data_IF_802915064887
#
_entry.id   IF_802915064887
#
_cell.length_a   1.000
_cell.length_b   1.000
_cell.length_c   1.000
_cell.angle_alpha   90.00
_cell.angle_beta   90.00
_cell.angle_gamma   90.00
#
_symmetry.space_group_name_H-M   'P 1'
#
loop_
_entity.id
_entity.type
_entity.pdbx_description
1 polymer ?
#
# COMPACT_ATOMS: atom_id res chain seq x y z
N UNK A 1 60.91 -24.89 6.48
CA UNK A 1 60.43 -24.72 8.15
C UNK A 1 59.16 -25.70 8.39
N UNK A 2 59.33 -26.76 9.13
CA UNK A 2 58.03 -27.52 9.62
C UNK A 2 57.91 -26.83 11.12
N UNK A 3 56.69 -25.99 11.39
CA UNK A 3 56.36 -25.45 12.62
C UNK A 3 56.37 -26.93 13.47
N UNK A 4 56.92 -26.55 14.47
CA UNK A 4 56.66 -27.25 15.65
C UNK A 4 55.61 -27.27 16.40
N UNK A 5 54.54 -28.28 16.05
CA UNK A 5 53.13 -28.09 17.16
C UNK A 5 53.63 -28.66 18.18
N UNK A 6 53.07 -28.22 19.08
CA UNK A 6 53.54 -28.91 20.44
C UNK A 6 52.80 -30.06 20.75
N UNK A 7 53.15 -31.31 21.28
CA UNK A 7 52.74 -32.01 21.07
C UNK A 7 51.23 -32.46 22.16
N UNK A 8 51.20 -31.59 23.01
CA UNK A 8 50.39 -31.46 23.66
C UNK A 8 48.83 -30.92 22.96
N UNK A 9 49.04 -30.24 21.71
CA UNK A 9 48.07 -29.53 21.48
C UNK A 9 47.43 -30.35 19.96
N UNK A 10 48.20 -31.49 20.06
CA UNK A 10 47.59 -32.86 19.17
C UNK A 10 46.36 -33.65 20.10
N UNK A 11 46.66 -33.89 21.46
CA UNK A 11 46.14 -34.86 21.94
C UNK A 11 44.01 -34.23 21.77
N UNK A 12 43.46 -35.61 22.18
CA UNK A 12 42.21 -35.95 21.93
C UNK A 12 41.32 -34.99 22.82
N UNK A 13 42.07 -34.84 24.37
CA UNK A 13 41.48 -34.09 25.38
C UNK A 13 41.45 -32.40 25.04
N UNK A 14 43.19 -32.14 24.44
CA UNK A 14 42.99 -30.41 24.07
C UNK A 14 41.71 -29.90 23.28
N UNK A 15 41.88 -30.91 22.11
CA UNK A 15 41.12 -31.00 21.40
C UNK A 15 39.29 -30.49 21.69
N UNK A 16 39.33 -31.54 22.60
CA UNK A 16 37.46 -31.53 23.14
C UNK A 16 37.36 -30.14 24.12
N UNK A 17 38.84 -29.66 24.84
CA UNK A 17 38.24 -28.66 25.72
C UNK A 17 38.47 -26.93 24.72
N UNK A 18 39.52 -27.15 23.83
CA UNK A 18 39.56 -26.18 23.09
C UNK A 18 38.08 -25.73 21.70
N UNK A 19 37.16 -26.83 21.58
CA UNK A 19 35.90 -27.19 20.63
C UNK A 19 34.87 -26.45 21.90
N UNK A 20 34.85 -27.16 23.25
CA UNK A 20 34.04 -26.61 24.30
C UNK A 20 34.20 -24.86 24.91
N UNK A 21 35.19 -24.62 24.61
CA UNK A 21 35.74 -23.46 24.89
C UNK A 21 34.91 -22.38 23.59
N UNK A 22 35.14 -22.65 22.30
CA UNK A 22 34.72 -22.10 21.30
C UNK A 22 33.45 -22.10 21.34
N UNK A 23 32.31 -23.44 21.77
CA UNK A 23 30.72 -22.97 21.83
C UNK A 23 30.32 -21.88 23.22
N UNK A 24 31.19 -22.22 24.38
CA UNK A 24 30.81 -21.58 25.55
C UNK A 24 30.93 -19.86 24.79
N UNK A 25 32.25 -19.58 23.99
CA UNK A 25 32.62 -18.22 23.52
C UNK A 25 31.41 -17.80 22.92
N UNK A 26 30.62 -18.70 21.46
CA UNK A 26 29.65 -18.27 20.61
C UNK A 26 28.69 -18.24 21.91
N UNK A 27 28.39 -18.81 22.54
CA UNK A 27 26.91 -18.88 23.33
C UNK A 27 26.93 -17.28 24.29
N UNK A 28 28.13 -17.23 24.73
CA UNK A 28 28.10 -15.99 25.28
C UNK A 28 27.84 -14.89 24.48
N UNK A 29 28.20 -14.47 23.39
CA UNK A 29 28.50 -13.75 22.15
C UNK A 29 26.79 -13.50 21.72
N UNK A 30 25.77 -14.62 22.24
CA UNK A 30 24.25 -15.08 21.52
C UNK A 30 23.76 -14.29 23.01
N UNK A 31 23.77 -14.80 24.43
CA UNK A 31 23.08 -14.06 25.12
C UNK A 31 23.18 -12.35 24.92
N UNK A 32 24.95 -12.09 24.68
CA UNK A 32 25.51 -10.90 25.20
C UNK A 32 24.29 -9.87 24.00
N UNK A 33 24.27 -10.19 23.10
CA UNK A 33 23.61 -9.71 22.13
C UNK A 33 22.06 -9.05 22.29
N UNK A 34 21.46 -10.76 22.61
CA UNK A 34 19.84 -10.85 23.00
C UNK A 34 19.84 -9.97 23.91
N UNK A 35 20.03 -9.80 25.11
CA UNK A 35 19.79 -9.44 25.92
C UNK A 35 20.31 -8.01 26.00
N UNK A 36 20.76 -7.31 24.86
CA UNK A 36 21.01 -5.82 24.95
C UNK A 36 20.10 -4.70 25.62
N UNK A 37 20.22 -4.25 26.15
CA UNK A 37 19.41 -2.81 26.82
C UNK A 37 20.25 -1.62 26.32
N UNK A 38 19.71 -0.60 25.58
CA UNK A 38 20.60 0.69 25.40
C UNK A 38 20.36 1.49 26.76
N UNK A 39 19.57 1.36 27.83
CA UNK A 39 19.83 2.03 29.40
C UNK A 39 21.35 1.65 29.97
N UNK A 40 21.94 0.65 29.30
CA UNK A 40 23.04 0.19 30.11
C UNK A 40 23.95 0.72 29.80
N UNK A 41 24.40 0.90 31.23
CA UNK A 41 25.91 2.05 31.12
C UNK A 41 27.07 1.33 30.05
N UNK A 42 28.04 1.80 29.21
CA UNK A 42 28.56 0.58 28.43
C UNK A 42 29.79 2.31 28.30
N UNK A 43 30.98 1.27 28.20
CA UNK A 43 32.07 2.47 27.75
C UNK A 43 31.55 3.32 26.11
N UNK A 44 30.71 2.31 25.62
CA UNK A 44 30.31 3.16 23.86
C UNK A 44 29.09 4.21 24.20
N UNK A 45 28.61 3.65 24.92
CA UNK A 45 26.85 4.48 25.58
C UNK A 45 26.64 5.27 26.53
N UNK A 46 27.47 6.76 27.38
CA UNK A 46 26.77 7.04 28.24
C UNK A 46 24.88 7.30 28.70
N UNK A 47 24.45 6.94 29.70
CA UNK A 47 23.37 7.11 30.07
C UNK A 47 23.48 7.66 31.69
N UNK A 48 22.55 8.75 31.68
CA UNK A 48 22.68 10.08 33.02
C UNK A 48 22.08 9.49 34.17
N UNK A 49 21.62 7.71 34.24
CA UNK A 49 20.89 7.06 35.55
C UNK A 49 21.26 5.69 35.65
N UNK A 50 22.51 5.86 36.44
CA UNK A 50 22.96 4.52 37.27
C UNK A 50 21.87 3.10 37.77
N UNK A 51 21.65 2.25 36.33
CA UNK A 51 20.72 1.50 37.19
C UNK A 51 21.53 0.00 36.58
N UNK A 52 20.91 -1.12 37.38
CA UNK A 52 21.72 -2.80 37.33
C UNK A 52 21.89 -2.83 36.34
N UNK A 53 22.84 -3.48 35.66
CA UNK A 53 22.60 -3.82 34.34
C UNK A 53 21.80 -4.76 34.05
N UNK A 54 20.52 -4.58 33.08
CA UNK A 54 20.12 -5.44 32.46
C UNK A 54 20.35 -6.56 31.16
N UNK A 55 21.53 -6.46 30.77
CA UNK A 55 22.23 -7.59 30.38
C UNK A 55 22.53 -8.76 31.18
N UNK A 56 21.99 -10.20 31.18
CA UNK A 56 22.39 -11.45 31.55
C UNK A 56 23.91 -11.55 31.65
N UNK A 57 24.77 -11.26 31.67
CA UNK A 57 26.30 -11.83 31.52
C UNK A 57 26.50 -10.20 32.04
N UNK A 58 25.61 -8.95 32.41
CA UNK A 58 26.19 -8.46 33.34
C UNK A 58 26.83 -7.29 32.84
N UNK A 59 28.39 -6.25 33.64
CA UNK A 59 28.95 -5.84 32.91
C UNK A 59 30.17 -6.41 31.38
N UNK A 60 30.14 -7.62 31.25
CA UNK A 60 30.82 -7.80 30.28
C UNK A 60 29.81 -7.95 28.72
N UNK A 61 29.07 -8.66 29.44
CA UNK A 61 27.76 -8.65 28.26
C UNK A 61 27.60 -7.81 27.42
N UNK A 62 27.05 -6.36 28.49
CA UNK A 62 26.49 -5.42 28.16
C UNK A 62 27.19 -4.55 27.29
N UNK A 63 29.16 -4.43 27.91
CA UNK A 63 29.68 -3.64 27.17
C UNK A 63 30.65 -4.44 25.75
N UNK A 64 30.33 -5.68 26.03
CA UNK A 64 30.53 -6.75 23.97
C UNK A 64 29.04 -6.03 23.22
N UNK A 65 28.26 -6.22 23.92
CA UNK A 65 26.97 -5.93 22.49
C UNK A 65 26.95 -4.54 22.22
N UNK A 66 27.27 -3.53 23.25
CA UNK A 66 26.96 -1.75 22.66
C UNK A 66 28.36 -1.83 21.64
N UNK A 67 29.63 -2.22 22.18
CA UNK A 67 30.92 -2.21 20.99
C UNK A 67 30.19 -2.92 19.78
N UNK A 68 29.47 -3.95 19.65
CA UNK A 68 28.58 -4.17 18.27
C UNK A 68 28.08 -3.82 17.30
N UNK A 69 27.13 -3.15 18.67
CA UNK A 69 26.28 -2.33 17.68
C UNK A 69 26.84 -0.67 17.76
N UNK A 70 27.26 -0.35 18.59
CA UNK A 70 28.29 0.72 17.53
C UNK A 70 28.69 0.90 16.87
N UNK A 71 29.68 -0.33 15.82
CA UNK A 71 30.50 -0.28 14.88
C UNK A 71 29.45 -0.85 13.61
N UNK A 72 28.56 -1.98 14.00
CA UNK A 72 27.93 -2.49 13.06
C UNK A 72 26.32 -1.92 13.43
N UNK A 73 26.24 -1.20 14.25
CA UNK A 73 24.58 -1.21 14.21
C UNK A 73 23.66 -2.00 14.45
N UNK A 74 22.38 -2.52 13.76
CA UNK A 74 21.80 -3.47 13.91
C UNK A 74 22.22 -4.68 12.83
N UNK A 75 23.54 -4.42 11.97
CA UNK A 75 23.80 -5.66 11.66
C UNK A 75 24.46 -6.69 12.74
N UNK A 76 24.81 -6.14 14.20
CA UNK A 76 25.18 -6.79 14.92
C UNK A 76 24.38 -8.33 14.90
N UNK A 77 23.01 -8.56 14.82
CA UNK A 77 22.59 -9.44 15.19
C UNK A 77 22.42 -10.52 14.09
N UNK A 78 23.96 -10.31 12.81
CA UNK A 78 24.33 -10.78 12.42
C UNK A 78 25.32 -12.20 13.04
N UNK A 79 26.20 -11.76 14.26
CA UNK A 79 26.75 -12.23 14.80
C UNK A 79 26.35 -13.48 15.91
N UNK A 80 24.71 -13.57 15.94
CA UNK A 80 24.22 -14.82 16.00
C UNK A 80 24.10 -15.58 15.48
N UNK A 81 23.48 -15.16 13.87
CA UNK A 81 23.77 -16.42 12.82
C UNK A 81 25.20 -16.85 12.89
N UNK A 82 26.31 -15.86 12.76
CA UNK A 82 27.19 -16.41 12.79
C UNK A 82 27.67 -17.51 13.77
N UNK A 83 27.71 -17.21 15.14
CA UNK A 83 28.19 -17.73 16.25
C UNK A 83 27.18 -19.65 16.08
N UNK A 84 26.00 -19.39 15.56
CA UNK A 84 24.95 -20.67 15.34
C UNK A 84 25.97 -21.38 14.34
N UNK A 85 26.36 -20.73 13.36
CA UNK A 85 26.98 -21.37 12.44
C UNK A 85 28.79 -21.99 12.68
N UNK A 86 28.87 -21.54 13.56
CA UNK A 86 30.38 -21.48 14.24
C UNK A 86 30.26 -22.28 15.02
N UNK A 87 29.24 -22.95 15.58
CA UNK A 87 29.15 -23.84 16.73
C UNK A 87 28.72 -25.20 15.86
N UNK A 88 28.11 -24.88 14.73
CA UNK A 88 28.04 -26.19 13.80
C UNK A 88 28.51 -26.73 12.97
N UNK A 89 29.61 -25.65 12.73
CA UNK A 89 30.84 -26.00 11.65
C UNK A 89 31.78 -27.02 12.69
N UNK A 90 32.24 -26.70 14.07
CA UNK A 90 33.26 -27.09 15.28
C UNK A 90 32.74 -28.38 15.47
N UNK A 91 31.15 -28.63 15.85
CA UNK A 91 30.65 -29.68 16.47
C UNK A 91 30.69 -30.35 15.08
N UNK A 92 30.80 -30.40 13.71
CA UNK A 92 30.71 -31.34 12.20
C UNK A 92 31.93 -31.33 12.11
N UNK A 93 33.31 -31.14 13.29
CA UNK A 93 34.63 -31.20 12.55
C UNK A 93 34.89 -30.68 10.91
N UNK A 94 34.63 -30.26 10.91
CA UNK A 94 35.06 -29.80 9.43
C UNK A 94 36.00 -29.36 9.21
N UNK A 95 36.96 -29.35 8.06
CA UNK A 95 38.24 -28.46 7.78
C UNK A 95 38.24 -27.32 7.54
N UNK A 96 39.08 -26.25 8.35
CA UNK A 96 39.00 -24.64 8.22
C UNK A 96 39.96 -24.46 6.69
N UNK A 97 40.18 -25.55 5.71
CA UNK A 97 40.84 -25.04 4.57
C UNK A 97 39.63 -24.72 3.40
N UNK A 98 38.82 -26.09 3.78
CA UNK A 98 37.78 -25.98 2.93
C UNK A 98 36.53 -25.07 3.21
N UNK A 99 36.59 -24.28 4.49
CA UNK A 99 36.04 -23.28 4.81
C UNK A 99 36.13 -21.85 4.48
N UNK A 100 36.73 -21.86 4.38
CA UNK A 100 37.70 -20.14 4.25
C UNK A 100 36.84 -19.43 3.43
N UNK A 101 35.98 -19.54 2.44
CA UNK A 101 35.22 -19.10 1.37
C UNK A 101 34.25 -18.62 2.54
N UNK A 102 33.20 -19.46 2.89
CA UNK A 102 31.96 -19.34 3.82
C UNK A 102 32.40 -18.57 4.91
N UNK A 103 33.86 -18.17 6.08
CA UNK A 103 34.00 -17.00 6.74
C UNK A 103 34.47 -16.28 5.95
N UNK A 104 34.51 -15.72 4.85
CA UNK A 104 34.43 -14.80 3.68
C UNK A 104 33.22 -13.48 3.73
N UNK A 105 32.20 -14.88 3.24
CA UNK A 105 31.13 -14.79 3.42
C UNK A 105 30.23 -14.17 4.37
N UNK A 106 30.45 -14.38 5.36
CA UNK A 106 30.07 -14.36 6.59
C UNK A 106 30.64 -12.62 6.76
N UNK A 107 31.92 -12.74 6.90
CA UNK A 107 32.25 -11.04 7.27
C UNK A 107 31.96 -10.29 5.91
N UNK A 108 32.00 -10.77 4.66
CA UNK A 108 31.55 -9.62 3.71
C UNK A 108 29.77 -9.42 3.79
N UNK A 109 28.94 -10.34 4.37
CA UNK A 109 27.74 -10.41 4.77
C UNK A 109 27.04 -8.89 5.86
N UNK A 110 28.31 -9.33 7.11
CA UNK A 110 28.31 -8.20 8.09
C UNK A 110 28.81 -6.90 7.90
N UNK A 111 29.20 -6.47 7.14
CA UNK A 111 30.06 -5.46 6.50
C UNK A 111 29.27 -4.69 5.56
N UNK A 112 28.40 -5.61 4.58
CA UNK A 112 27.69 -4.91 3.67
C UNK A 112 26.51 -4.79 4.41
N UNK A 113 26.13 -5.75 5.24
CA UNK A 113 24.64 -5.00 5.89
C UNK A 113 24.46 -4.25 6.62
N UNK A 114 25.50 -3.87 7.46
CA UNK A 114 25.97 -2.82 7.95
C UNK A 114 25.38 -1.76 7.10
N UNK A 115 26.19 -1.63 6.35
CA UNK A 115 26.04 -0.29 4.78
C UNK A 115 24.66 -0.01 4.52
N UNK A 116 23.91 -1.19 4.27
CA UNK A 116 22.55 -1.54 3.78
C UNK A 116 21.48 -0.87 5.02
N UNK A 117 21.76 -1.07 6.14
CA UNK A 117 21.20 -0.44 7.48
C UNK A 117 21.28 0.86 7.18
N UNK A 118 22.55 1.33 7.32
CA UNK A 118 22.71 2.90 7.02
C UNK A 118 22.41 3.72 5.76
N UNK A 119 21.89 2.85 4.71
CA UNK A 119 20.84 3.46 3.69
C UNK A 119 19.81 3.61 4.21
N UNK A 120 19.24 2.57 4.11
CA UNK A 120 17.69 3.08 4.40
C UNK A 120 17.59 2.94 5.75
N UNK A 121 17.87 3.45 6.37
CA UNK A 121 17.90 4.04 7.49
C UNK A 121 16.83 3.02 8.79
N UNK A 122 16.70 2.42 9.17
CA UNK A 122 16.47 0.97 9.73
C UNK A 122 16.47 1.03 10.99
N UNK A 123 15.54 2.19 11.31
CA UNK A 123 15.83 2.48 12.82
C UNK A 123 14.88 2.09 13.36
N UNK A 124 14.67 1.31 15.19
CA UNK A 124 14.39 0.38 16.17
C UNK A 124 14.23 0.99 17.51
N UNK A 125 15.48 1.42 17.60
CA UNK A 125 15.72 1.66 19.00
C UNK A 125 16.38 2.60 19.36
N UNK A 126 15.95 3.92 18.36
CA UNK A 126 16.15 5.43 18.29
C UNK A 126 18.27 5.78 18.10
N UNK A 127 18.49 4.74 17.83
CA UNK A 127 20.02 4.80 18.23
C UNK A 127 20.68 5.60 16.83
N UNK A 128 21.00 6.44 17.21
CA UNK A 128 21.72 7.93 16.30
C UNK A 128 22.12 7.35 15.03
N UNK A 129 23.01 6.26 14.81
CA UNK A 129 22.88 5.00 13.47
C UNK A 129 22.60 3.99 13.36
N UNK A 130 21.86 3.60 12.30
CA UNK A 130 21.23 2.33 12.44
C UNK A 130 22.68 1.47 11.53
N UNK A 131 23.56 1.38 11.12
CA UNK A 131 24.76 1.25 10.68
C UNK A 131 25.71 1.39 10.88
N UNK A 132 25.72 1.84 12.59
CA UNK A 132 27.18 1.91 13.20
C UNK A 132 27.43 2.81 12.55
N UNK A 133 29.24 2.88 13.29
CA UNK A 133 30.34 3.54 13.07
C UNK A 133 30.85 3.17 11.39
N UNK A 134 30.68 1.92 11.13
CA UNK A 134 31.75 1.66 10.31
C UNK A 134 30.56 1.53 8.49
N UNK A 135 29.50 1.23 8.94
CA UNK A 135 28.28 1.47 7.83
C UNK A 135 27.87 2.99 7.32
N UNK A 136 27.76 3.76 8.08
CA UNK A 136 27.91 5.14 8.00
C UNK A 136 28.90 5.82 7.38
N UNK A 137 30.23 5.23 7.79
CA UNK A 137 31.34 5.99 7.23
C UNK A 137 31.46 5.40 5.91
N UNK A 138 31.38 4.41 5.71
CA UNK A 138 31.43 3.27 4.00
C UNK A 138 30.29 4.10 3.32
N UNK A 139 29.04 4.18 3.59
CA UNK A 139 27.82 4.95 3.12
C UNK A 139 28.34 6.21 2.87
N UNK A 140 28.96 7.18 3.63
CA UNK A 140 29.24 8.66 3.61
C UNK A 140 30.14 8.62 2.47
N UNK A 141 31.45 7.04 2.28
CA UNK A 141 32.43 7.36 1.26
C UNK A 141 32.19 7.05 -0.26
N UNK A 142 30.91 6.04 -0.14
CA UNK A 142 30.30 6.11 -1.64
C UNK A 142 29.36 6.76 -2.02
N UNK A 143 28.87 7.62 -1.07
CA UNK A 143 28.17 9.42 -1.58
C UNK A 143 29.12 10.30 -2.05
N UNK A 144 30.22 10.15 -2.18
CA UNK A 144 31.45 10.61 -2.78
C UNK A 144 31.59 10.63 -4.16
N UNK A 145 31.02 9.52 -4.55
CA UNK A 145 31.75 8.69 -5.94
C UNK A 145 30.81 8.24 -6.65
N UNK A 146 29.53 8.04 -6.05
CA UNK A 146 28.17 6.99 -6.45
C UNK A 146 27.15 8.06 -6.56
N UNK A 147 26.02 7.77 -7.18
CA UNK A 147 24.70 7.99 -7.14
C UNK A 147 24.11 7.32 -6.35
N UNK A 148 23.07 7.70 -5.48
CA UNK A 148 22.14 6.76 -4.53
C UNK A 148 21.55 5.18 -5.35
N UNK A 149 21.21 5.61 -6.45
CA UNK A 149 20.60 4.46 -6.78
C UNK A 149 22.17 3.08 -7.13
N UNK A 150 23.02 3.68 -7.78
CA UNK A 150 24.27 3.06 -7.92
C UNK A 150 24.99 2.07 -6.62
N UNK A 151 24.57 3.16 -5.51
CA UNK A 151 24.92 2.54 -4.27
C UNK A 151 24.27 1.21 -3.95
N UNK A 152 22.80 1.32 -3.78
CA UNK A 152 21.75 0.68 -3.57
C UNK A 152 21.82 -1.21 -3.92
N UNK A 153 22.45 -0.40 -5.54
CA UNK A 153 22.33 -1.65 -6.34
C UNK A 153 23.80 -2.84 -6.35
N UNK A 154 24.73 -1.84 -5.77
CA UNK A 154 26.66 -2.19 -5.15
C UNK A 154 26.32 -3.02 -4.17
N UNK A 155 25.42 -2.44 -3.05
CA UNK A 155 25.23 -3.17 -1.44
C UNK A 155 24.67 -4.33 -2.18
N UNK A 156 22.80 -4.43 -2.65
CA UNK A 156 22.57 -5.62 -2.80
C UNK A 156 23.18 -6.37 -3.71
N UNK A 157 24.10 -6.02 -4.56
CA UNK A 157 24.72 -7.34 -5.48
C UNK A 157 25.96 -7.96 -4.65
N UNK A 158 26.04 -7.12 -3.57
CA UNK A 158 27.41 -7.45 -2.48
C UNK A 158 27.18 -8.05 -1.51
N UNK A 159 25.67 -7.82 -0.93
CA UNK A 159 25.02 -8.87 -0.02
C UNK A 159 24.33 -10.04 -0.40
N UNK A 160 23.88 -10.33 -1.64
CA UNK A 160 23.83 -11.81 -2.92
C UNK A 160 24.72 -12.17 -2.78
N UNK A 161 26.37 -11.51 -3.11
CA UNK A 161 27.54 -12.43 -3.16
C UNK A 161 27.81 -13.02 -2.22
N UNK A 162 27.87 -12.26 -0.93
CA UNK A 162 27.69 -12.60 0.34
C UNK A 162 26.86 -13.74 0.74
N UNK A 163 25.53 -13.78 0.36
CA UNK A 163 24.82 -15.40 0.82
C UNK A 163 24.98 -16.65 0.08
N UNK A 164 25.54 -16.04 -1.88
CA UNK A 164 26.22 -17.22 -2.49
C UNK A 164 27.19 -17.88 -1.59
N UNK A 165 28.14 -17.42 -1.14
CA UNK A 165 29.49 -17.66 -0.67
C UNK A 165 29.08 -18.70 1.17
N UNK A 166 28.12 -17.86 1.78
CA UNK A 166 27.87 -18.60 2.76
C UNK A 166 26.77 -20.13 2.43
N UNK A 167 25.87 -19.86 1.57
CA UNK A 167 25.05 -21.10 1.58
C UNK A 167 25.74 -22.19 0.15
N UNK A 168 26.43 -21.82 -0.38
CA UNK A 168 27.24 -22.78 -1.33
C UNK A 168 26.14 -23.37 -2.24
N UNK A 169 25.19 -23.28 -2.41
CA UNK A 169 24.37 -23.72 -3.12
C UNK A 169 24.30 -23.28 -4.26
N UNK A 170 24.71 -24.07 -5.57
CA UNK A 170 24.29 -23.77 -6.74
C UNK A 170 23.18 -23.11 -6.54
N UNK A 171 22.68 -21.44 -6.42
CA UNK A 171 21.33 -21.23 -7.16
C UNK A 171 20.46 -21.99 -8.01
N UNK A 172 20.68 -22.55 -9.20
CA UNK A 172 20.27 -23.85 -9.79
C UNK A 172 19.44 -24.89 -8.27
N UNK A 173 19.86 -24.90 -7.72
CA UNK A 173 19.32 -26.26 -6.55
C UNK A 173 17.99 -25.69 -5.85
N UNK A 174 18.16 -24.56 -5.49
CA UNK A 174 16.95 -23.53 -4.97
C UNK A 174 16.17 -22.98 -5.79
N UNK A 175 16.54 -22.96 -7.37
CA UNK A 175 15.53 -22.49 -7.96
C UNK A 175 14.76 -23.76 -8.72
N UNK A 176 15.54 -24.83 -8.82
CA UNK A 176 14.79 -26.15 -8.79
C UNK A 176 13.72 -26.70 -7.84
N UNK A 177 14.09 -26.37 -6.57
CA UNK A 177 13.28 -26.83 -5.53
C UNK A 177 12.14 -25.73 -5.56
N UNK A 178 12.22 -24.54 -5.80
CA UNK A 178 11.18 -23.35 -5.27
C UNK A 178 10.33 -23.76 -7.15
N UNK A 179 11.07 -23.95 -8.30
CA UNK A 179 9.97 -24.63 -9.38
C UNK A 179 9.27 -25.97 -8.93
N UNK A 180 10.10 -26.88 -8.29
CA UNK A 180 9.30 -28.25 -8.03
C UNK A 180 8.15 -27.74 -7.24
N UNK A 181 7.99 -26.85 -6.15
CA UNK A 181 7.09 -26.03 -4.90
C UNK A 181 5.95 -25.66 -5.69
N UNK A 182 6.52 -24.93 -6.72
CA UNK A 182 5.64 -24.23 -7.84
C UNK A 182 4.45 -25.23 -8.29
N UNK A 183 5.53 -26.14 -8.87
CA UNK A 183 4.46 -27.07 -9.74
C UNK A 183 4.10 -28.05 -8.61
N UNK A 184 3.76 -28.16 -7.42
CA UNK A 184 3.48 -28.88 -6.92
C UNK A 184 2.49 -27.92 -5.97
N UNK A 185 2.60 -26.77 -6.07
CA UNK A 185 1.40 -25.93 -6.01
C UNK A 185 0.23 -26.32 -7.18
N UNK A 186 1.02 -26.19 -8.39
CA UNK A 186 0.14 -25.76 -9.56
C UNK A 186 -0.03 -27.19 -9.93
N UNK A 187 0.03 -28.26 -8.93
CA UNK A 187 -0.41 -29.61 -9.00
C UNK A 187 -2.40 -29.65 -8.57
N UNK A 188 -3.27 -30.14 -9.68
CA UNK A 188 -4.25 -29.70 -9.34
C UNK A 188 -4.84 -30.81 -8.00
N UNK A 189 -3.94 -31.82 -7.89
CA UNK A 189 -4.48 -32.64 -6.68
C UNK A 189 -4.18 -32.81 -5.37
N UNK A 190 -3.40 -31.15 -5.15
CA UNK A 190 -2.78 -31.32 -4.17
C UNK A 190 -3.74 -30.43 -2.48
N UNK A 191 -3.67 -31.00 -1.59
CA UNK A 191 -4.65 -30.22 -0.70
C UNK A 191 -4.37 -29.32 0.20
N UNK A 192 -3.31 -28.31 -0.40
CA UNK A 192 -3.09 -27.05 -0.34
C UNK A 192 -3.75 -26.05 -1.56
N UNK A 193 -3.93 -26.66 -2.55
CA UNK A 193 -4.77 -26.11 -3.31
C UNK A 193 -6.37 -26.13 -3.12
N UNK A 194 -6.45 -27.28 -2.93
CA UNK A 194 -7.97 -27.81 -2.17
C UNK A 194 -8.47 -26.45 -1.08
N UNK A 195 -7.60 -26.39 0.06
CA UNK A 195 -7.40 -25.31 1.13
C UNK A 195 -7.40 -23.91 1.11
N UNK A 196 -6.62 -23.55 -0.10
CA UNK A 196 -6.43 -22.46 -0.69
C UNK A 196 -7.97 -22.09 -1.27
N UNK A 197 -8.62 -22.91 -2.27
CA UNK A 197 -9.62 -22.81 -2.53
C UNK A 197 -11.16 -22.36 -2.05
N UNK A 198 -10.56 -23.39 -0.72
CA UNK A 198 -11.13 -22.90 0.28
C UNK A 198 -11.72 -22.05 0.85
N UNK A 199 -10.46 -21.76 1.44
CA UNK A 199 -10.41 -20.24 2.07
C UNK A 199 -10.76 -19.16 1.03
N UNK A 200 -10.43 -19.06 -0.24
CA UNK A 200 -10.81 -18.08 -1.45
C UNK A 200 -12.68 -18.13 -1.50
N UNK A 201 -13.06 -19.25 -1.19
CA UNK A 201 -14.43 -19.42 -1.06
C UNK A 201 -15.39 -19.00 0.36
N UNK A 202 -14.46 -19.31 1.50
CA UNK A 202 -15.13 -18.40 2.88
C UNK A 202 -15.06 -16.73 2.13
N UNK A 203 -13.62 -16.05 1.82
CA UNK A 203 -13.70 -15.07 2.01
C UNK A 203 -14.97 -14.38 0.90
N UNK A 204 -15.09 -14.91 -0.38
CA UNK A 204 -15.97 -14.75 -0.99
C UNK A 204 -17.35 -14.91 -0.55
N UNK A 205 -17.43 -15.47 0.03
CA UNK A 205 -18.84 -15.70 0.85
C UNK A 205 -19.12 -14.77 2.12
N UNK A 206 -18.14 -14.41 2.54
CA UNK A 206 -17.97 -12.98 3.50
C UNK A 206 -18.64 -12.33 2.73
N UNK A 207 -17.41 -12.08 1.82
CA UNK A 207 -17.86 -10.54 0.81
C UNK A 207 -19.48 -10.76 0.28
N UNK A 208 -19.90 -11.44 -0.05
CA UNK A 208 -20.94 -11.20 -0.53
C UNK A 208 -21.97 -10.96 0.44
N UNK A 209 -22.01 -11.91 1.73
CA UNK A 209 -22.95 -11.13 2.31
C UNK A 209 -22.89 -9.76 3.07
N UNK A 210 -21.52 -9.48 3.35
CA UNK A 210 -21.16 -8.00 3.51
C UNK A 210 -21.66 -6.80 2.42
N UNK A 211 -21.85 -7.05 1.17
CA UNK A 211 -22.40 -6.32 0.14
C UNK A 211 -23.78 -6.68 0.00
N UNK A 212 -24.47 -7.91 0.61
CA UNK A 212 -25.90 -7.79 0.42
C UNK A 212 -25.99 -7.00 1.81
N UNK A 213 -25.63 -6.92 2.49
CA UNK A 213 -26.23 -6.17 4.09
C UNK A 213 -25.72 -4.38 3.43
N UNK A 214 -24.67 -3.96 2.69
CA UNK A 214 -24.63 -2.96 2.36
C UNK A 214 -25.56 -2.57 1.29
N UNK A 215 -25.82 -3.28 0.32
CA UNK A 215 -27.20 -3.20 -0.61
C UNK A 215 -28.26 -3.31 -0.22
N UNK A 216 -28.93 -4.18 1.24
CA UNK A 216 -29.62 -3.42 1.36
C UNK A 216 -30.30 -2.64 2.60
N UNK A 217 -28.95 -1.80 3.44
CA UNK A 217 -29.13 -0.65 4.31
C UNK A 217 -29.17 0.05 3.20
N UNK A 218 -28.59 0.20 2.12
CA UNK A 218 -28.80 1.94 0.83
C UNK A 218 -30.21 1.40 0.40
N UNK A 219 -30.72 0.44 0.67
CA UNK A 219 -32.63 0.28 -0.15
C UNK A 219 -33.14 0.58 1.22
N UNK A 220 -32.82 0.71 2.32
CA UNK A 220 -33.57 1.15 3.57
C UNK A 220 -33.14 2.50 3.45
N UNK A 221 -31.72 2.95 3.77
CA UNK A 221 -31.83 4.00 3.58
C UNK A 221 -32.61 5.23 2.07
N UNK A 222 -32.77 4.52 1.33
CA UNK A 222 -33.69 5.11 -0.16
C UNK A 222 -34.98 5.03 0.22
N UNK A 223 -35.06 4.37 1.36
CA UNK A 223 -36.59 4.62 1.15
C UNK A 223 -37.87 3.63 0.66
N UNK A 224 -37.36 2.83 -0.27
CA UNK A 224 -37.46 1.93 -1.69
C UNK A 224 -38.27 0.78 -1.33
N UNK A 225 -37.74 0.63 0.25
CA UNK A 225 -38.26 -0.66 1.05
C UNK A 225 -39.95 -0.09 1.54
N UNK A 226 -40.12 0.97 2.04
CA UNK A 226 -41.67 1.98 2.03
C UNK A 226 -42.55 1.49 0.77
N UNK A 227 -42.80 0.30 0.71
CA UNK A 227 -43.66 0.07 -0.52
C UNK A 227 -44.76 0.80 -0.23
N UNK A 228 -45.20 1.52 -0.75
CA UNK A 228 -46.92 2.33 -1.17
C UNK A 228 -47.90 2.48 0.32
N UNK A 229 -47.24 2.61 0.83
CA UNK A 229 -47.90 2.89 2.70
C UNK A 229 -47.77 4.39 3.06
N UNK A 230 -47.89 5.02 2.37
CA UNK A 230 -48.22 6.48 2.75
C UNK A 230 -49.38 6.55 3.66
N UNK A 231 -48.53 7.10 4.89
CA UNK A 231 -49.46 7.63 6.16
C UNK A 231 -50.04 8.24 5.48
N UNK A 232 -50.26 9.08 4.77
CA UNK A 232 -51.56 10.11 4.42
C UNK A 232 -52.11 9.50 3.18
N UNK A 233 -53.10 8.79 3.24
CA UNK A 233 -54.05 8.32 2.27
C UNK A 233 -54.31 10.03 1.50
N UNK A 234 -53.99 9.80 0.40
CA UNK A 234 -54.20 10.75 -0.74
C UNK A 234 -55.08 10.04 -1.32
N UNK A 235 -56.59 9.94 -1.43
CA UNK A 235 -57.62 9.48 -2.94
C UNK A 235 -57.04 9.84 -3.73
N UNK A 236 -57.04 8.23 -4.41
CA UNK A 236 -56.48 8.51 -5.85
C UNK A 236 -57.62 8.68 -6.67
N UNK A 237 -57.27 10.11 -6.93
CA UNK A 237 -57.88 11.33 -7.96
C UNK A 237 -57.99 10.32 -9.38
N UNK A 238 -59.36 10.41 -9.81
CA UNK A 238 -59.19 9.90 -11.06
C UNK A 238 -58.16 10.11 -11.59
N UNK A 239 -57.24 9.53 -12.79
CA UNK A 239 -56.56 9.74 -13.93
C UNK A 239 -57.17 11.38 -15.00
N UNK A 240 -56.45 11.96 -15.65
CA UNK A 240 -56.84 12.87 -15.79
C UNK A 240 -57.44 12.64 -17.23
N UNK A 241 -57.05 11.54 -17.50
CA UNK A 241 -57.53 11.09 -18.90
C UNK A 241 -58.85 10.17 -18.94
N UNK A 242 -58.74 9.59 -17.39
CA UNK A 242 -60.20 9.20 -17.60
C UNK A 242 -61.31 9.89 -17.76
N UNK A 243 -61.02 11.49 -16.88
CA UNK A 243 -62.14 13.14 -17.26
C UNK A 243 -61.86 13.10 -18.17
N UNK A 244 -61.09 13.14 -18.95
CA UNK A 244 -60.61 13.76 -20.36
C UNK A 244 -61.65 12.76 -21.29
N UNK A 245 -61.52 11.69 -21.07
CA UNK A 245 -62.79 10.67 -21.86
C UNK A 245 -64.17 10.42 -21.90
N UNK A 246 -64.63 10.95 -20.46
CA UNK A 246 -66.13 11.34 -19.92
C UNK A 246 -66.41 12.51 -20.38
N UNK A 247 -65.76 13.43 -20.37
CA UNK A 247 -66.20 15.11 -20.94
C UNK A 247 -66.25 15.62 -21.94
N UNK A 248 -65.06 15.10 -23.06
CA UNK A 248 -65.31 15.18 -24.32
C UNK A 248 -65.89 14.56 -25.47
N UNK A 249 -66.63 15.37 -26.26
CA UNK A 249 -67.65 14.87 -27.60
C UNK A 249 -66.70 14.07 -28.28
N UNK A 250 -67.32 13.19 -29.19
CA UNK A 250 -66.61 12.68 -30.05
C UNK A 250 -65.95 13.32 -31.43
N UNK A 251 -66.27 14.23 -31.19
CA UNK A 251 -65.35 15.15 -32.49
C UNK A 251 -64.03 15.70 -32.01
N UNK A 252 -64.00 15.88 -30.66
CA UNK A 252 -62.76 16.34 -29.58
C UNK A 252 -61.75 15.72 -29.35
N UNK A 253 -62.55 14.27 -28.84
CA UNK A 253 -61.61 12.86 -28.86
C UNK A 253 -60.92 12.40 -30.24
N UNK A 254 -61.20 12.30 -31.48
CA UNK A 254 -60.59 12.34 -32.87
C UNK A 254 -59.02 13.28 -32.84
N UNK A 255 -59.86 14.69 -32.43
CA UNK A 255 -58.77 15.59 -32.38
C UNK A 255 -58.01 15.69 -31.21
N UNK A 256 -57.80 15.52 -30.15
CA UNK A 256 -56.55 15.04 -29.11
C UNK A 256 -55.96 13.91 -29.32
N UNK A 257 -56.74 12.42 -30.01
CA UNK A 257 -55.75 11.72 -30.55
C UNK A 257 -54.93 11.82 -32.11
N UNK A 258 -55.63 12.64 -32.56
CA UNK A 258 -54.54 13.07 -33.43
C UNK A 258 -53.58 13.87 -33.07
N UNK A 259 -53.28 14.82 -32.23
CA UNK A 259 -52.36 15.82 -31.48
C UNK A 259 -51.46 14.42 -31.19
N UNK A 260 -51.78 13.75 -30.53
CA UNK A 260 -51.26 12.98 -29.32
C UNK A 260 -50.19 12.10 -30.82
N UNK A 261 -50.34 11.66 -32.06
CA UNK A 261 -49.82 10.64 -32.51
C UNK A 261 -49.24 11.52 -33.40
N UNK A 262 -49.66 13.01 -33.75
CA UNK A 262 -47.91 13.38 -34.36
C UNK A 262 -47.25 14.01 -33.29
N UNK A 263 -47.26 13.93 -31.83
CA UNK A 263 -46.49 14.09 -30.93
C UNK A 263 -45.54 13.13 -30.57
N UNK A 264 -46.26 11.61 -31.02
CA UNK A 264 -45.49 10.81 -30.74
C UNK A 264 -44.09 10.31 -32.61
N UNK A 265 -45.29 10.72 -33.38
CA UNK A 265 -43.86 10.76 -34.70
C UNK A 265 -43.01 11.82 -34.18
N UNK A 266 -43.11 12.93 -34.10
CA UNK A 266 -41.90 13.97 -34.01
C UNK A 266 -41.31 13.27 -32.77
N UNK A 267 -41.25 12.71 -32.10
CA UNK A 267 -40.77 11.84 -30.82
C UNK A 267 -39.44 10.63 -31.34
N UNK A 268 -40.31 9.66 -32.25
CA UNK A 268 -39.76 8.97 -32.96
C UNK A 268 -38.85 9.62 -34.13
N UNK A 269 -39.31 10.37 -34.83
CA UNK A 269 -38.38 10.97 -35.56
C UNK A 269 -36.98 11.59 -34.99
N UNK A 270 -37.43 12.07 -33.87
CA UNK A 270 -35.83 12.87 -33.19
C UNK A 270 -35.14 11.46 -32.95
N UNK A 271 -35.52 10.85 -32.14
CA UNK A 271 -35.04 9.43 -31.97
C UNK A 271 -33.91 9.17 -33.13
N UNK A 272 -34.51 8.71 -34.09
CA UNK A 272 -34.12 8.27 -35.48
C UNK A 272 -33.03 9.26 -35.66
N UNK A 273 -33.24 10.75 -35.73
CA UNK A 273 -32.19 11.80 -36.47
C UNK A 273 -30.86 11.68 -35.26
N UNK A 274 -31.07 11.41 -33.93
CA UNK A 274 -30.11 11.30 -32.91
C UNK A 274 -29.03 9.85 -33.21
N UNK A 275 -29.99 8.83 -33.68
CA UNK A 275 -28.81 7.79 -34.09
C UNK A 275 -28.50 7.63 -35.42
N UNK A 276 -28.82 8.09 -35.94
CA UNK A 276 -28.08 8.79 -37.55
C UNK A 276 -26.67 9.68 -37.38
N UNK A 277 -26.76 10.38 -35.99
CA UNK A 277 -25.54 11.50 -35.58
C UNK A 277 -23.86 10.46 -35.48
N UNK A 278 -24.51 9.43 -34.95
CA UNK A 278 -24.12 8.91 -34.18
C UNK A 278 -22.88 7.78 -34.85
N UNK A 279 -23.42 7.30 -36.43
CA UNK A 279 -23.22 6.34 -37.13
C UNK A 279 -22.12 7.28 -37.93
N UNK A 280 -22.13 8.49 -38.09
CA UNK A 280 -21.12 9.04 -38.82
C UNK A 280 -19.74 9.17 -38.61
N UNK A 281 -19.66 9.40 -36.89
CA UNK A 281 -18.62 9.42 -36.00
C UNK A 281 -17.67 8.14 -36.07
N UNK A 282 -17.96 6.77 -36.64
CA UNK A 282 -17.58 5.53 -36.71
C UNK A 282 -16.58 5.18 -37.65
N UNK A 283 -16.18 5.99 -38.92
CA UNK A 283 -16.12 5.68 -40.32
C UNK A 283 -14.75 6.56 -40.92
N UNK A 284 -13.81 6.99 -40.23
CA UNK A 284 -12.77 7.58 -40.29
C UNK A 284 -11.64 6.76 -39.86
N UNK A 285 -11.23 5.80 -40.73
CA UNK A 285 -9.93 5.45 -40.48
C UNK A 285 -9.00 6.38 -40.97
N UNK A 286 -7.89 6.56 -40.32
CA UNK A 286 -6.19 7.36 -40.40
C UNK A 286 -6.17 7.61 -41.61
N UNK A 287 -6.88 8.29 -42.75
CA UNK A 287 -5.38 8.94 -44.06
C UNK A 287 -4.99 10.08 -43.38
N UNK A 288 -4.05 10.44 -44.15
CA UNK A 288 -2.61 11.89 -43.16
C UNK A 288 -3.50 12.60 -43.91
N UNK A 289 -4.67 13.65 -43.48
CA UNK A 289 -5.30 14.79 -43.88
C UNK A 289 -4.29 15.88 -43.20
N UNK A 290 -3.72 16.64 -43.83
CA UNK A 290 -2.67 18.21 -43.17
C UNK A 290 -3.47 18.90 -42.44
N UNK A 291 -3.25 18.82 -40.65
CA UNK A 291 -4.11 19.38 -40.38
C UNK A 291 -4.18 20.82 -40.34
N UNK A 292 -5.78 21.18 -40.80
CA UNK A 292 -6.30 22.66 -40.70
C UNK A 292 -6.90 22.89 -39.34
N UNK A 293 -6.38 24.32 -38.87
CA UNK A 293 -6.61 24.49 -37.68
C UNK A 293 -8.36 25.50 -37.98
N UNK A 294 -9.25 24.66 -37.08
CA UNK A 294 -10.53 25.07 -37.21
C UNK A 294 -11.26 26.28 -36.75
N UNK A 295 -11.58 27.19 -37.74
CA UNK A 295 -12.34 28.04 -37.53
C UNK A 295 -13.07 28.74 -36.24
N UNK A 296 -12.46 29.58 -34.96
CA UNK A 296 -12.97 29.40 -33.75
C UNK A 296 -13.53 30.95 -33.74
N UNK A 297 -13.67 32.27 -35.16
CA UNK A 297 -14.42 33.11 -34.66
C UNK A 297 -16.05 33.25 -34.56
N UNK A 298 -16.53 31.88 -34.91
CA UNK A 298 -18.21 31.91 -35.01
C UNK A 298 -18.58 31.35 -33.60
N UNK A 299 -17.71 30.32 -32.97
CA UNK A 299 -17.98 29.69 -31.02
C UNK A 299 -18.21 30.66 -30.54
N UNK A 300 -18.14 32.29 -30.43
CA UNK A 300 -18.06 32.44 -29.35
C UNK A 300 -19.09 34.14 -29.51
N UNK A 301 -19.82 33.69 -30.84
CA UNK A 301 -20.95 34.87 -31.22
C UNK A 301 -22.19 35.24 -30.40
N UNK A 302 -22.26 34.40 -29.58
CA UNK A 302 -23.75 34.72 -28.84
C UNK A 302 -23.46 35.03 -27.35
N UNK A 303 -23.65 36.75 -27.82
CA UNK A 303 -23.77 37.29 -26.14
C UNK A 303 -25.38 37.25 -25.95
N UNK A 304 -25.35 36.23 -25.28
CA UNK A 304 -26.88 36.14 -24.59
C UNK A 304 -27.40 37.70 -24.07
N UNK A 305 -27.98 38.41 -24.17
CA UNK A 305 -28.84 39.73 -23.59
C UNK A 305 -29.41 39.18 -22.23
N UNK A 306 -28.69 40.53 -21.32
CA UNK A 306 -28.81 40.49 -20.62
C UNK A 306 -30.78 40.56 -20.04
N UNK A 307 -31.22 39.45 -19.66
CA UNK A 307 -32.18 39.09 -18.87
C UNK A 307 -32.88 40.42 -18.18
N UNK A 308 -33.55 41.54 -18.65
CA UNK A 308 -34.19 42.63 -17.93
C UNK A 308 -35.02 41.80 -16.67
N UNK A 309 -35.02 41.49 -15.42
CA UNK A 309 -35.66 41.20 -14.56
C UNK A 309 -36.67 42.00 -13.94
N UNK A 310 -38.08 42.01 -14.56
CA UNK A 310 -38.85 42.72 -14.31
C UNK A 310 -39.40 43.04 -11.79
N UNK A 311 -38.96 44.34 -12.19
CA UNK A 311 -38.99 44.82 -10.68
C UNK A 311 -40.08 44.64 -9.92
N UNK A 312 -41.26 43.95 -10.44
CA UNK A 312 -42.23 43.66 -9.54
C UNK A 312 -42.24 41.98 -9.10
N UNK A 313 -41.62 41.11 -9.84
CA UNK A 313 -40.87 39.98 -9.86
C UNK A 313 -40.08 39.85 -8.26
N UNK A 314 -39.00 40.86 -8.55
CA UNK A 314 -38.02 41.30 -7.52
C UNK A 314 -38.64 41.60 -6.26
N UNK A 315 -39.39 42.36 -6.22
CA UNK A 315 -40.06 42.81 -5.07
C UNK A 315 -41.23 41.50 -4.19
N UNK A 316 -42.04 41.12 -5.30
CA UNK A 316 -42.32 39.77 -4.35
C UNK A 316 -41.88 38.65 -3.98
N UNK A 317 -40.93 38.68 -4.32
CA UNK A 317 -39.70 37.77 -3.81
C UNK A 317 -38.59 38.12 -2.78
N UNK A 318 -38.39 39.21 -2.50
CA UNK A 318 -38.05 40.05 -1.40
C UNK A 318 -39.12 40.29 -0.20
N UNK A 319 -40.27 40.23 -0.50
CA UNK A 319 -41.59 39.95 0.64
C UNK A 319 -41.19 38.94 1.41
N UNK A 320 -41.65 38.03 0.17
CA UNK A 320 -41.47 36.57 0.77
C UNK A 320 -40.23 35.46 1.54
N UNK A 321 -39.15 36.63 1.17
CA UNK A 321 -37.79 36.17 2.30
C UNK A 321 -37.71 36.97 3.66
N UNK A 322 -38.76 37.98 3.58
CA UNK A 322 -38.54 39.04 4.72
C UNK A 322 -39.92 38.17 5.74
N UNK A 323 -40.93 37.55 5.40
CA UNK A 323 -41.91 37.03 6.07
C UNK A 323 -40.79 35.25 6.26
N UNK A 324 -40.48 34.70 5.44
CA UNK A 324 -40.16 33.47 5.77
C UNK A 324 -38.65 33.88 6.64
N UNK A 325 -38.21 34.86 7.25
CA UNK A 325 -37.12 34.96 8.19
C UNK A 325 -37.91 35.62 9.26
N UNK A 326 -38.99 35.75 9.54
CA UNK A 326 -39.67 36.29 10.33
C UNK A 326 -40.63 34.75 10.92
N UNK A 327 -40.60 34.04 10.06
CA UNK A 327 -40.98 32.32 10.67
C UNK A 327 -40.30 32.00 11.85
N UNK A 328 -38.85 32.16 11.25
CA UNK A 328 -37.40 31.90 12.37
C UNK A 328 -37.14 32.42 13.57
N UNK A 329 -37.90 33.59 13.36
CA UNK A 329 -37.83 34.70 14.51
C UNK A 329 -37.10 36.09 14.44
N UNK A 330 -36.63 36.41 13.32
CA UNK A 330 -35.30 37.37 12.80
C UNK A 330 -36.08 38.17 11.89
N UNK A 331 -36.15 39.38 12.41
CA UNK A 331 -36.76 40.96 12.05
C UNK A 331 -35.92 41.44 11.10
N UNK A 332 -35.96 41.29 9.58
CA UNK A 332 -35.45 41.99 8.91
C UNK A 332 -35.91 42.84 7.51
N UNK A 333 -35.23 43.79 7.08
CA UNK A 333 -35.98 44.49 5.70
C UNK A 333 -34.84 44.84 5.04
N UNK A 334 -35.01 43.76 3.88
CA UNK A 334 -34.25 44.25 2.04
C UNK A 334 -34.47 45.88 1.42
N UNK A 335 -33.38 45.92 1.49
CA UNK A 335 -32.96 47.67 1.15
C UNK A 335 -32.65 48.06 -0.08
N UNK A 336 -32.00 46.83 -0.96
CA UNK A 336 -31.53 46.81 -2.48
C UNK A 336 -31.84 45.29 -2.75
N UNK A 337 -31.90 45.29 -4.02
CA UNK A 337 -31.49 43.86 -4.34
C UNK A 337 -30.55 44.10 -6.32
N UNK A 338 -29.70 43.36 -6.35
CA UNK A 338 -29.03 43.77 -7.46
C UNK A 338 -29.17 42.26 -8.50
N UNK A 339 -29.68 42.10 -9.17
CA UNK A 339 -29.54 40.81 -9.97
C UNK A 339 -28.21 40.62 -10.81
N UNK A 340 -28.05 39.51 -10.85
CA UNK A 340 -26.78 38.58 -11.88
C UNK A 340 -26.97 37.81 -12.79
N UNK A 341 -26.26 37.54 -13.18
CA UNK A 341 -26.26 37.00 -14.98
C UNK A 341 -26.75 35.23 -14.47
N UNK A 342 -26.59 34.94 -13.09
CA UNK A 342 -26.70 33.34 -12.67
C UNK A 342 -28.19 32.83 -12.06
#
# INVERSE_FOLDING_TARGET
MKHFVPVWATTPMVKKVQIAGIIATCLLVVISLLTFDPQDASLWHHVSHVKPYSNWLGIFGANFASLCFYFFGKAAYLFIFLSMYVIFFVSNRFAWKQESDRMFGWLLGIFTSSVWCAVYDVDTFYLARPGGRLGSFLHAMMRLEFSLLAQKIIIFLLLWASLLLITRMQLVFLARAVIRFVYYLARQDTVLRKILVYCARMVYSVISVLLYYIVGMYKNLTGKMLGSASVIEFEHGQSVDDILHEVLTPQQKKEYAAAMQDEQEIALHTEVVLQTQESVHSAHAVQDVQYAVPDVQGMFSKRVHAHKHDQNALDEQALILERKLEQFGVQGKVVAMHPGPV
#
